data_IF_571650637646
#
_entry.id   IF_571650637646
#
_cell.length_a   1.000
_cell.length_b   1.000
_cell.length_c   1.000
_cell.angle_alpha   90.00
_cell.angle_beta   90.00
_cell.angle_gamma   90.00
#
_symmetry.space_group_name_H-M   'P 1'
#
loop_
_entity.id
_entity.type
_entity.pdbx_description
1 polymer ?
#
# COMPACT_ATOMS: atom_id res chain seq x y z
N UNK A 1 0.57 6.50 -0.99
CA UNK A 1 1.44 5.91 -0.28
C UNK A 1 1.34 4.65 -0.43
N UNK A 2 2.62 3.68 -0.40
CA UNK A 2 2.60 2.01 -1.02
C UNK A 2 3.22 1.41 0.41
N UNK A 3 2.28 0.89 1.48
CA UNK A 3 2.70 0.65 2.75
C UNK A 3 3.08 -1.29 2.66
N UNK A 4 3.55 -1.31 3.68
CA UNK A 4 4.38 -3.00 3.31
C UNK A 4 4.48 -3.14 4.97
N UNK A 5 3.99 -3.90 5.77
CA UNK A 5 3.21 -4.40 6.98
C UNK A 5 3.82 -6.36 7.08
N UNK A 6 5.40 -6.12 8.31
CA UNK A 6 5.98 -7.50 8.22
C UNK A 6 5.51 -7.93 9.89
N UNK A 7 5.67 -9.55 10.00
CA UNK A 7 5.49 -9.87 11.56
C UNK A 7 6.79 -9.56 11.90
N UNK A 8 7.06 -10.40 13.15
CA UNK A 8 8.09 -10.75 13.56
C UNK A 8 9.10 -11.63 12.86
N UNK A 9 8.37 -12.59 11.96
CA UNK A 9 9.30 -13.20 11.06
C UNK A 9 9.78 -12.95 9.83
N UNK A 10 9.46 -11.74 9.88
CA UNK A 10 9.18 -10.88 8.23
C UNK A 10 8.80 -11.36 7.27
N UNK A 11 7.37 -12.02 7.73
CA UNK A 11 6.88 -11.93 6.55
C UNK A 11 5.57 -11.23 6.13
N UNK A 12 5.75 -10.83 4.86
CA UNK A 12 4.60 -9.73 4.48
C UNK A 12 3.48 -9.92 4.63
N UNK A 13 2.39 -9.42 5.76
CA UNK A 13 1.06 -9.55 5.93
C UNK A 13 0.27 -8.64 5.77
N UNK A 14 0.74 -7.42 4.70
CA UNK A 14 -0.08 -6.98 4.75
C UNK A 14 0.46 -5.68 3.47
N UNK A 15 0.17 -5.25 2.32
CA UNK A 15 0.37 -4.25 1.21
C UNK A 15 -0.74 -3.28 0.67
N UNK A 16 -0.49 -1.92 0.80
CA UNK A 16 -1.77 -1.47 0.16
C UNK A 16 -1.69 0.42 0.98
N UNK A 17 -2.88 0.59 0.54
CA UNK A 17 -3.28 1.87 1.27
C UNK A 17 -3.55 1.79 3.01
N UNK A 18 -3.48 3.29 3.51
CA UNK A 18 -3.24 3.42 4.84
C UNK A 18 -5.19 2.87 5.40
N UNK A 19 -6.22 3.69 4.39
CA UNK A 19 -7.53 3.82 4.56
C UNK A 19 -8.03 3.66 3.14
N UNK A 20 -9.37 4.23 3.58
CA UNK A 20 -10.62 4.39 2.37
C UNK A 20 -10.08 5.78 1.59
N UNK A 21 -9.65 6.56 2.01
CA UNK A 21 -9.31 8.13 1.68
C UNK A 21 -8.88 7.98 0.19
N UNK A 22 -8.95 8.84 -0.16
CA UNK A 22 -8.56 9.51 -1.62
C UNK A 22 -8.37 10.72 -2.17
N UNK A 23 -7.38 11.18 -2.46
CA UNK A 23 -7.00 12.94 -3.26
C UNK A 23 -7.91 13.32 -3.45
N UNK A 24 -9.02 12.87 -3.92
CA UNK A 24 -10.57 13.62 -4.23
C UNK A 24 -11.24 13.81 -3.28
N UNK A 25 -11.31 13.19 -2.26
CA UNK A 25 -12.55 13.25 -0.92
C UNK A 25 -12.23 14.30 -0.31
N UNK A 26 -13.27 14.62 0.62
CA UNK A 26 -13.52 15.89 1.36
C UNK A 26 -12.58 15.22 2.53
N UNK A 27 -11.85 16.35 3.88
CA UNK A 27 -10.91 16.06 5.11
C UNK A 27 -11.72 14.88 6.33
N UNK A 28 -10.96 14.44 6.59
CA UNK A 28 -11.63 13.23 7.79
C UNK A 28 -13.49 12.24 7.02
N UNK A 29 -12.52 11.60 5.76
CA UNK A 29 -13.96 10.71 5.86
C UNK A 29 -13.44 9.46 5.30
N UNK A 30 -12.65 8.92 5.94
CA UNK A 30 -11.70 7.92 6.17
C UNK A 30 -13.18 6.75 7.13
N UNK A 31 -13.38 5.60 6.85
CA UNK A 31 -14.14 4.72 7.80
C UNK A 31 -13.49 3.19 8.05
N UNK A 32 -12.07 3.16 6.84
CA UNK A 32 -11.96 2.06 7.01
C UNK A 32 -10.34 2.40 6.89
N UNK A 33 -10.25 1.72 8.54
CA UNK A 33 -8.56 1.86 8.72
C UNK A 33 -7.74 0.57 8.49
N UNK A 34 -7.63 -0.07 7.12
CA UNK A 34 -6.62 -1.04 6.78
C UNK A 34 -5.24 -1.42 7.34
N UNK A 35 -4.81 -0.15 7.52
CA UNK A 35 -3.12 -0.57 7.77
C UNK A 35 -3.71 -0.26 9.38
N UNK A 36 -3.98 -0.47 9.94
CA UNK A 36 -4.04 -0.45 11.75
C UNK A 36 -4.50 -1.44 12.07
N UNK A 37 -5.82 -2.11 11.10
CA UNK A 37 -6.22 -3.41 11.25
C UNK A 37 -5.33 -4.54 10.60
N UNK A 38 -4.42 -3.96 9.81
CA UNK A 38 -3.19 -4.99 9.11
C UNK A 38 -1.96 -5.30 10.48
N UNK A 39 -1.82 -4.21 11.09
CA UNK A 39 -0.94 -4.15 12.36
C UNK A 39 -1.42 -4.87 13.40
N UNK A 40 -2.56 -4.85 13.78
CA UNK A 40 -3.42 -5.18 15.08
C UNK A 40 -3.24 -6.88 15.12
N UNK A 41 -3.61 -7.04 13.77
CA UNK A 41 -3.44 -8.67 13.00
C UNK A 41 -2.24 -9.33 13.05
N UNK A 42 -1.29 -8.70 12.83
CA UNK A 42 0.14 -9.00 12.96
C UNK A 42 0.85 -9.12 14.36
N UNK A 43 0.22 -8.44 15.29
CA UNK A 43 1.02 -8.20 16.75
C UNK A 43 -0.05 -9.56 17.34
N UNK A 44 -1.24 -10.11 16.60
CA UNK A 44 -1.90 -11.43 16.99
C UNK A 44 -1.56 -12.78 16.60
N UNK A 45 -0.49 -11.95 15.73
CA UNK A 45 -0.13 -13.54 14.86
C UNK A 45 -1.15 -13.73 14.02
N UNK A 46 -1.92 -13.00 13.10
CA UNK A 46 -3.24 -13.11 12.25
C UNK A 46 -2.83 -12.48 11.25
N UNK A 47 -3.69 -13.13 10.37
CA UNK A 47 -3.92 -12.62 8.57
C UNK A 47 -4.76 -11.87 8.26
N UNK A 48 -5.05 -10.58 7.47
CA UNK A 48 -5.84 -10.13 7.40
C UNK A 48 -6.68 -10.84 6.38
N UNK A 49 -7.77 -10.55 6.09
CA UNK A 49 -8.88 -11.07 4.93
C UNK A 49 -8.54 -10.40 4.14
N UNK A 50 -7.41 -9.58 3.92
CA UNK A 50 -7.27 -8.76 2.06
C UNK A 50 -5.55 -8.78 2.76
N UNK A 51 -5.00 -8.99 2.03
CA UNK A 51 -3.54 -8.36 2.73
C UNK A 51 -2.84 -7.80 1.34
N UNK A 52 -3.84 -7.53 0.43
CA UNK A 52 -3.21 -6.50 -0.86
C UNK A 52 -4.57 -5.64 -1.27
N UNK A 53 -4.31 -4.21 -0.92
CA UNK A 53 -4.82 -3.00 -1.43
C UNK A 53 -4.35 -2.04 -2.39
N UNK A 54 -4.94 -1.83 -3.93
CA UNK A 54 -4.33 -1.56 -4.88
C UNK A 54 -3.76 0.00 -3.75
N UNK A 55 -2.99 0.68 -4.12
CA UNK A 55 -2.34 1.68 -3.61
C UNK A 55 -2.89 2.93 -4.66
N UNK A 56 -3.57 4.63 -4.20
CA UNK A 56 -3.49 5.50 -5.54
C UNK A 56 -2.55 6.32 -4.34
N UNK A 57 -1.49 7.34 -5.69
CA UNK A 57 -1.04 8.40 -5.49
C UNK A 57 -0.19 8.24 -6.78
N UNK A 58 0.79 9.68 -6.03
CA UNK A 58 1.59 10.06 -7.48
C UNK A 58 2.82 8.78 -7.42
N UNK A 59 3.70 8.65 -8.77
CA UNK A 59 4.30 7.63 -8.53
C UNK A 59 5.62 7.94 -7.70
N UNK A 60 6.70 6.95 -7.42
CA UNK A 60 7.94 6.95 -6.94
C UNK A 60 8.46 8.04 -7.83
N UNK A 61 9.22 9.18 -7.79
CA UNK A 61 10.37 9.63 -8.32
C UNK A 61 11.75 9.18 -8.69
N UNK A 62 11.87 8.66 -9.60
CA UNK A 62 12.84 7.38 -9.51
C UNK A 62 13.89 8.47 -10.48
N UNK A 63 15.50 8.45 -10.44
CA UNK A 63 16.66 8.58 -10.90
C UNK A 63 16.41 8.18 -12.58
N UNK A 64 17.00 8.93 -13.32
CA UNK A 64 16.62 8.76 -14.55
C UNK A 64 17.72 7.32 -14.80
N UNK A 65 16.94 6.20 -15.19
CA UNK A 65 17.36 5.01 -15.91
C UNK A 65 17.27 4.09 -14.76
N UNK A 66 17.19 4.54 -13.79
CA UNK A 66 16.68 3.84 -12.67
C UNK A 66 15.08 2.97 -12.77
N UNK A 67 14.01 3.74 -13.30
CA UNK A 67 13.03 3.38 -13.55
C UNK A 67 12.17 2.06 -13.15
N UNK A 68 11.82 1.29 -13.00
CA UNK A 68 11.16 -0.29 -13.04
C UNK A 68 10.71 -0.44 -14.75
N UNK A 69 11.50 -1.47 -14.74
CA UNK A 69 11.25 -2.13 -16.34
C UNK A 69 9.69 -1.67 -16.53
N UNK A 70 8.13 -2.18 -15.73
CA UNK A 70 7.69 -2.11 -15.70
C UNK A 70 6.51 -0.87 -16.54
N UNK A 71 6.96 0.52 -15.77
CA UNK A 71 7.16 1.67 -16.33
C UNK A 71 7.27 1.84 -17.75
N UNK A 72 8.94 1.30 -18.26
CA UNK A 72 9.37 1.15 -19.49
C UNK A 72 8.10 1.17 -20.55
N UNK A 73 7.82 -0.14 -20.10
CA UNK A 73 6.96 -1.14 -21.31
C UNK A 73 5.55 0.13 -21.57
N UNK A 74 5.30 1.09 -20.70
CA UNK A 74 4.21 1.48 -21.17
C UNK A 74 4.53 3.20 -21.68
N UNK A 75 5.83 3.46 -21.78
CA UNK A 75 6.15 4.38 -22.59
C UNK A 75 6.22 4.32 -24.14
N UNK A 76 6.39 3.47 -24.84
CA UNK A 76 6.61 3.25 -26.11
C UNK A 76 5.56 2.46 -27.02
N UNK A 77 4.62 2.76 -26.58
CA UNK A 77 2.97 3.37 -27.13
C UNK A 77 1.90 4.38 -26.87
#
# INVERSE_FOLDING_TARGET
PDIFVFDSQRKLRYRGKVDDSSPYDQPKTAKNFWLREAIDLALQQKSPKTAFRPVMGCSIKWKKKNEPQFLSIKASK
#
